data_IF_513644022240
#
_entry.id   IF_513644022240
#
_cell.length_a   1.000
_cell.length_b   1.000
_cell.length_c   1.000
_cell.angle_alpha   90.00
_cell.angle_beta   90.00
_cell.angle_gamma   90.00
#
_symmetry.space_group_name_H-M   'P 1'
#
loop_
_entity.id
_entity.type
_entity.pdbx_description
1 polymer ?
#
# COMPACT_ATOMS: atom_id res chain seq x y z
N UNK A 1 13.63 9.91 -7.19
CA UNK A 1 13.19 8.49 -8.07
C UNK A 1 12.50 8.66 -9.19
N UNK A 2 13.35 7.68 -10.28
CA UNK A 2 12.91 8.16 -11.64
C UNK A 2 11.18 7.64 -11.93
N UNK A 3 10.86 7.18 -11.51
CA UNK A 3 8.99 6.77 -11.57
C UNK A 3 8.73 8.27 -11.30
N UNK A 4 8.76 8.86 -10.20
CA UNK A 4 8.02 10.10 -9.54
C UNK A 4 8.58 10.97 -10.50
N UNK A 5 9.57 11.60 -10.90
CA UNK A 5 10.47 12.90 -12.04
C UNK A 5 9.74 12.35 -13.46
N UNK A 6 9.79 10.95 -13.86
CA UNK A 6 8.91 10.30 -15.23
C UNK A 6 7.27 11.00 -15.01
N UNK A 7 6.72 10.54 -14.12
CA UNK A 7 5.25 11.22 -13.77
C UNK A 7 4.92 12.39 -13.68
N UNK A 8 5.64 13.50 -12.73
CA UNK A 8 5.66 14.88 -13.05
C UNK A 8 6.17 14.77 -14.60
N UNK A 9 6.81 14.88 -14.92
CA UNK A 9 7.52 15.41 -16.50
C UNK A 9 6.21 14.59 -17.49
N UNK A 10 5.18 14.40 -17.05
CA UNK A 10 4.25 13.34 -17.82
C UNK A 10 2.87 14.06 -17.19
N UNK A 11 2.96 14.98 -16.52
CA UNK A 11 1.71 16.07 -15.91
C UNK A 11 1.18 15.04 -15.09
N UNK A 12 1.19 13.78 -14.83
CA UNK A 12 0.31 13.35 -14.27
C UNK A 12 0.07 13.16 -12.58
N UNK A 13 -1.33 13.21 -12.11
CA UNK A 13 -1.54 13.77 -10.92
C UNK A 13 -1.46 12.60 -9.57
N UNK A 14 -1.32 11.14 -10.05
CA UNK A 14 -1.11 9.53 -9.95
C UNK A 14 -0.30 9.04 -10.36
N UNK A 15 0.39 8.30 -9.15
CA UNK A 15 1.45 7.00 -9.95
C UNK A 15 0.33 5.78 -10.21
N UNK A 16 0.89 4.61 -11.08
CA UNK A 16 -0.13 3.72 -10.84
C UNK A 16 0.15 2.68 -9.76
N UNK A 17 -0.33 1.74 -9.42
CA UNK A 17 -0.53 0.80 -7.84
C UNK A 17 0.88 0.30 -8.15
N UNK A 18 1.35 -0.29 -9.10
CA UNK A 18 2.62 -0.24 -9.13
C UNK A 18 3.70 0.73 -8.88
N UNK A 19 3.90 1.59 -9.52
CA UNK A 19 4.64 2.48 -9.20
C UNK A 19 4.40 3.15 -7.69
N UNK A 20 3.54 3.35 -6.99
CA UNK A 20 3.19 3.83 -5.48
C UNK A 20 3.74 2.79 -4.50
N UNK A 21 4.03 1.61 -5.16
CA UNK A 21 4.07 0.36 -4.40
C UNK A 21 6.21 0.45 -4.55
N UNK A 22 6.38 0.74 -5.37
CA UNK A 22 7.97 0.96 -5.24
C UNK A 22 8.52 2.21 -4.74
N UNK A 23 7.29 3.34 -4.59
CA UNK A 23 8.22 4.23 -4.12
C UNK A 23 8.30 4.10 -2.62
N UNK A 24 7.00 3.63 -1.87
CA UNK A 24 6.95 3.13 -0.36
C UNK A 24 7.79 1.91 0.02
N UNK A 25 7.81 1.13 -0.79
CA UNK A 25 9.25 -0.27 -0.70
C UNK A 25 10.32 0.89 -0.43
N UNK A 26 11.19 1.66 -1.17
CA UNK A 26 12.13 2.51 -1.18
C UNK A 26 12.08 3.09 -0.07
N UNK A 27 10.79 3.42 1.07
CA UNK A 27 10.85 3.88 2.09
C UNK A 27 10.98 2.73 3.34
N UNK A 28 11.38 1.89 3.42
CA UNK A 28 11.56 0.69 3.97
C UNK A 28 10.04 0.19 4.45
N UNK A 29 8.67 0.24 3.76
CA UNK A 29 7.58 -0.33 4.01
C UNK A 29 8.01 -1.87 3.04
N UNK A 30 7.24 -2.87 3.71
CA UNK A 30 7.12 -3.91 3.09
C UNK A 30 6.04 -4.27 2.62
N UNK A 31 6.35 -4.59 1.08
CA UNK A 31 4.53 -4.55 0.07
C UNK A 31 4.82 -6.03 0.27
N UNK A 32 3.40 -6.71 -0.25
CA UNK A 32 3.18 -8.43 -0.61
C UNK A 32 4.03 -8.25 -1.81
N UNK A 33 4.43 -9.57 -2.54
CA UNK A 33 5.23 -9.75 -3.63
C UNK A 33 4.17 -9.59 -4.76
N UNK A 34 4.34 -8.96 -5.65
CA UNK A 34 3.57 -8.53 -6.62
C UNK A 34 4.60 -8.58 -8.31
N UNK A 35 3.75 -8.61 -9.59
CA UNK A 35 4.42 -8.45 -10.75
C UNK A 35 3.13 -7.90 -11.52
N UNK A 36 3.86 -6.70 -12.14
CA UNK A 36 2.91 -6.46 -13.52
C UNK A 36 3.06 -7.37 -14.90
N UNK A 37 1.65 -7.56 -14.81
CA UNK A 37 1.91 -8.51 -16.48
C UNK A 37 1.04 -8.12 -17.45
N UNK A 38 1.36 -7.64 -18.53
CA UNK A 38 0.85 -7.73 -19.82
C UNK A 38 0.14 -8.45 -20.72
N UNK A 39 0.48 -9.90 -20.55
CA UNK A 39 -0.41 -10.77 -21.00
C UNK A 39 -0.76 -12.36 -20.02
N UNK A 40 -1.69 -12.60 -20.45
CA UNK A 40 -2.41 -13.88 -19.92
C UNK A 40 -1.40 -15.13 -19.45
N UNK A 41 -0.83 -15.54 -20.12
CA UNK A 41 0.47 -16.09 -19.83
C UNK A 41 1.64 -15.68 -18.77
N UNK A 42 1.76 -14.69 -18.98
CA UNK A 42 2.79 -14.02 -17.74
C UNK A 42 1.87 -13.87 -16.59
N UNK A 43 0.77 -13.27 -16.65
CA UNK A 43 0.01 -13.61 -15.22
C UNK A 43 -0.24 -14.91 -14.54
N UNK A 44 -0.35 -15.65 -15.21
CA UNK A 44 -0.44 -17.24 -14.68
C UNK A 44 0.81 -17.50 -14.22
N UNK A 45 1.86 -17.57 -15.19
CA UNK A 45 3.11 -17.91 -14.57
C UNK A 45 3.96 -17.00 -13.57
N UNK A 46 3.69 -16.12 -13.20
CA UNK A 46 3.29 -15.26 -11.84
C UNK A 46 2.68 -15.72 -10.56
N UNK A 47 1.49 -16.11 -11.06
CA UNK A 47 0.59 -16.43 -9.72
C UNK A 47 1.16 -17.89 -9.49
N UNK A 48 1.86 -18.98 -10.55
CA UNK A 48 2.17 -20.24 -9.96
C UNK A 48 3.63 -19.74 -9.14
N UNK A 49 4.32 -18.95 -9.52
CA UNK A 49 6.05 -18.33 -8.98
C UNK A 49 5.41 -18.23 -7.01
N UNK A 50 3.99 -17.50 -7.56
CA UNK A 50 3.93 -16.55 -5.78
C UNK A 50 2.80 -17.92 -5.15
N UNK A 51 2.71 -18.69 -5.63
CA UNK A 51 2.05 -19.61 -5.19
C UNK A 51 0.79 -18.96 -4.80
N UNK A 52 -0.50 -19.92 -5.02
CA UNK A 52 -2.29 -19.45 -4.47
C UNK A 52 -2.10 -19.41 -3.37
N UNK A 53 -3.51 -18.40 -2.87
CA UNK A 53 -3.99 -17.53 -3.33
C UNK A 53 -3.70 -16.83 -3.85
N UNK A 54 -3.91 -15.60 -5.04
CA UNK A 54 -3.35 -14.35 -5.41
C UNK A 54 -4.39 -13.67 -5.53
N UNK A 55 -4.33 -12.79 -5.94
CA UNK A 55 -5.17 -10.81 -6.37
C UNK A 55 -4.74 -10.40 -7.61
N UNK A 56 -5.61 -10.58 -8.42
CA UNK A 56 -5.19 -9.79 -9.36
C UNK A 56 -5.79 -8.31 -9.73
N UNK A 57 -5.14 -7.31 -9.99
CA UNK A 57 -5.61 -6.11 -9.59
C UNK A 57 -5.21 -5.17 -11.30
N UNK A 58 -6.32 -4.42 -12.13
CA UNK A 58 -6.27 -3.57 -12.99
C UNK A 58 -5.10 -2.48 -12.73
N UNK A 59 -4.03 -2.24 -12.99
CA UNK A 59 -3.02 -1.25 -12.92
C UNK A 59 -3.51 -0.05 -13.93
N UNK A 60 -3.20 1.10 -13.29
CA UNK A 60 -3.31 2.76 -14.46
C UNK A 60 -2.95 3.40 -13.16
N UNK A 61 -2.40 4.80 -14.04
CA UNK A 61 -2.20 6.01 -13.29
C UNK A 61 -3.77 6.40 -13.04
N UNK A 62 -4.48 6.29 -13.88
CA UNK A 62 -6.05 6.69 -13.86
C UNK A 62 -6.81 6.20 -13.29
N UNK A 63 -6.58 4.86 -12.63
CA UNK A 63 -7.32 3.82 -11.33
C UNK A 63 -6.93 3.91 -9.85
N UNK A 64 -7.51 5.17 -9.47
CA UNK A 64 -7.26 5.31 -7.95
C UNK A 64 -8.26 5.04 -7.15
N UNK A 65 -9.33 4.21 -7.79
CA UNK A 65 -10.36 3.65 -6.76
C UNK A 65 -11.28 2.37 -7.62
N UNK A 66 -9.96 1.52 -7.52
CA UNK A 66 -10.08 -0.04 -7.91
C UNK A 66 -11.32 -1.07 -7.66
N UNK A 67 -11.28 -0.65 -6.29
CA UNK A 67 -12.18 -1.75 -5.93
C UNK A 67 -13.99 -1.37 -6.23
N UNK A 68 -14.05 0.09 -6.46
CA UNK A 68 -15.76 0.34 -6.76
C UNK A 68 -15.54 0.42 -8.24
N UNK A 69 -14.57 0.29 -8.90
CA UNK A 69 -14.33 0.30 -10.39
C UNK A 69 -15.17 -1.21 -10.83
N UNK A 70 -14.55 -2.41 -9.87
CA UNK A 70 -14.68 -4.06 -10.00
C UNK A 70 -13.17 -3.97 -10.66
N UNK A 71 -12.06 -3.54 -10.34
CA UNK A 71 -10.89 -3.95 -11.13
C UNK A 71 -9.88 -5.04 -10.00
N UNK A 72 -10.75 -5.25 -9.15
CA UNK A 72 -10.07 -5.96 -8.22
C UNK A 72 -10.56 -7.27 -8.02
N UNK A 73 -9.98 -8.66 -8.39
CA UNK A 73 -10.24 -10.07 -8.01
C UNK A 73 -9.76 -10.75 -6.89
N UNK A 74 -9.89 -11.36 -5.78
CA UNK A 74 -9.76 -11.73 -4.56
C UNK A 74 -9.82 -13.47 -4.59
N UNK A 75 -8.63 -14.16 -3.78
CA UNK A 75 -8.76 -15.12 -3.21
C UNK A 75 -8.37 -16.41 -4.80
N UNK A 76 -7.76 -16.10 -5.35
CA UNK A 76 -7.64 -16.52 -7.04
C UNK A 76 -6.82 -18.01 -6.73
N UNK A 77 -7.35 -19.19 -6.72
CA UNK A 77 -6.77 -20.35 -6.42
C UNK A 77 -5.92 -21.45 -7.42
N UNK A 78 -6.24 -20.84 -8.52
CA UNK A 78 -5.88 -21.75 -9.63
C UNK A 78 -5.63 -20.91 -11.04
N UNK A 79 -5.06 -21.68 -12.09
CA UNK A 79 -4.04 -20.86 -13.44
C UNK A 79 -5.63 -20.99 -14.15
N UNK A 80 -6.55 -21.70 -13.95
CA UNK A 80 -7.73 -21.26 -14.60
C UNK A 80 -8.61 -20.03 -14.33
N UNK A 81 -8.99 -19.71 -12.90
CA UNK A 81 -9.27 -18.63 -12.47
C UNK A 81 -8.76 -17.16 -12.84
N UNK A 82 -7.05 -17.79 -13.13
CA UNK A 82 -6.39 -16.51 -13.56
C UNK A 82 -6.14 -16.31 -14.86
N UNK A 83 -6.60 -16.81 -15.96
CA UNK A 83 -6.90 -16.61 -16.97
C UNK A 83 -8.02 -16.15 -17.25
N UNK A 84 -9.21 -16.02 -16.46
CA UNK A 84 -10.67 -16.19 -16.62
C UNK A 84 -10.44 -14.33 -16.48
N UNK A 85 -10.16 -14.05 -14.74
CA UNK A 85 -10.06 -12.93 -14.10
C UNK A 85 -9.11 -12.18 -15.08
N UNK A 86 -8.19 -12.16 -15.59
CA UNK A 86 -7.49 -11.58 -17.00
C UNK A 86 -8.06 -11.34 -18.00
N UNK A 87 -9.15 -11.49 -18.10
CA UNK A 87 -9.87 -11.48 -19.85
C UNK A 87 -11.02 -10.56 -19.70
N UNK A 88 -11.36 -10.86 -18.15
CA UNK A 88 -12.87 -9.85 -17.49
C UNK A 88 -12.14 -8.76 -17.23
N UNK A 89 -10.66 -8.09 -16.16
CA UNK A 89 -10.44 -7.30 -15.95
C UNK A 89 -9.66 -6.10 -17.43
N UNK A 90 -9.23 -7.15 -18.47
CA UNK A 90 -8.96 -6.57 -19.79
C UNK A 90 -9.99 -5.80 -20.57
N UNK A 91 -10.99 -6.70 -20.42
CA UNK A 91 -12.63 -6.10 -21.01
C UNK A 91 -12.90 -4.82 -20.05
N UNK A 92 -12.93 -4.66 -19.29
CA UNK A 92 -13.41 -3.49 -18.54
C UNK A 92 -12.76 -1.77 -18.62
N UNK A 93 -11.48 -1.87 -18.51
CA UNK A 93 -10.54 -1.20 -19.31
C UNK A 93 -9.62 -1.18 -20.16
N UNK A 94 -9.57 -0.45 -20.79
CA UNK A 94 -8.95 -0.07 -22.15
C UNK A 94 -7.35 0.52 -22.26
N UNK A 95 -7.45 1.36 -20.89
CA UNK A 95 -6.10 1.60 -20.83
C UNK A 95 -5.69 1.71 -19.79
N UNK A 96 -5.13 0.28 -19.18
CA UNK A 96 -4.34 -0.34 -18.38
C UNK A 96 -2.90 -0.81 -18.80
N UNK A 97 -2.15 0.05 -17.18
CA UNK A 97 -0.45 -0.73 -17.90
C UNK A 97 -0.32 -1.91 -17.91
N UNK A 98 -1.21 -2.82 -17.21
CA UNK A 98 -0.92 -4.21 -16.72
C UNK A 98 -2.11 -5.05 -15.99
N UNK A 99 -2.17 -5.92 -15.69
CA UNK A 99 -2.67 -6.32 -14.84
C UNK A 99 -1.71 -6.42 -13.15
N UNK A 100 -1.65 -6.14 -11.99
CA UNK A 100 -1.11 -6.51 -10.97
C UNK A 100 -1.63 -7.70 -10.37
N UNK A 101 -0.58 -8.72 -10.75
CA UNK A 101 -0.46 -10.40 -9.73
C UNK A 101 -0.33 -9.80 -8.53
N UNK A 102 -0.90 -10.27 -7.14
CA UNK A 102 0.03 -10.13 -6.20
C UNK A 102 -0.53 -11.02 -5.33
N UNK A 103 0.88 -11.55 -4.33
CA UNK A 103 0.31 -12.24 -3.27
C UNK A 103 -0.36 -12.14 -2.56
N UNK A 104 -1.95 -12.92 -2.04
CA UNK A 104 -2.72 -12.62 -1.12
C UNK A 104 -2.68 -12.89 0.45
N UNK A 105 -2.02 -11.61 0.98
CA UNK A 105 -1.38 -11.72 2.00
C UNK A 105 -3.06 -11.77 3.26
N UNK A 106 -2.93 -12.13 4.01
CA UNK A 106 -4.02 -12.42 5.37
C UNK A 106 -3.64 -11.74 6.90
N UNK A 107 -4.88 -11.89 6.93
CA UNK A 107 -4.18 -11.21 9.07
C UNK A 107 -5.28 -10.69 9.25
N UNK A 108 -5.45 -10.21 10.68
CA UNK A 108 -6.22 -9.89 11.65
C UNK A 108 -6.29 -8.51 11.93
N UNK A 109 -5.19 -8.02 11.83
CA UNK A 109 -5.02 -6.72 11.87
C UNK A 109 -4.49 -5.82 10.80
N UNK A 110 -5.42 -4.74 10.58
CA UNK A 110 -5.01 -3.88 9.65
C UNK A 110 -4.90 -2.62 10.35
N UNK A 111 -3.61 -1.56 9.81
CA UNK A 111 -3.45 -0.37 10.06
C UNK A 111 -3.38 0.19 8.98
N UNK A 112 -2.86 1.60 9.20
CA UNK A 112 -2.64 2.48 7.87
C UNK A 112 -1.38 3.28 8.26
N UNK A 113 -0.74 3.75 7.03
CA UNK A 113 0.36 4.78 7.23
C UNK A 113 -0.28 5.42 6.14
N UNK A 114 0.14 6.65 6.78
CA UNK A 114 -0.07 8.15 5.33
C UNK A 114 0.77 8.88 5.07
N UNK A 115 0.56 9.98 4.60
CA UNK A 115 1.82 11.38 4.69
C UNK A 115 0.74 12.14 3.64
N UNK A 116 0.40 13.65 4.43
CA UNK A 116 -0.15 14.47 3.47
C UNK A 116 0.50 16.08 3.79
N UNK A 117 0.59 16.74 2.87
CA UNK A 117 0.98 18.09 3.30
C UNK A 117 0.06 19.02 4.16
N UNK A 118 0.24 20.00 5.54
CA UNK A 118 -0.14 20.86 5.76
C UNK A 118 0.50 21.71 5.41
N UNK A 119 -0.90 23.22 4.79
CA UNK A 119 -0.02 24.12 4.52
C UNK A 119 0.65 25.25 5.28
N UNK A 120 0.53 25.01 6.57
CA UNK A 120 1.43 26.13 7.44
C UNK A 120 2.95 24.48 8.15
N UNK A 121 2.43 23.71 8.09
CA UNK A 121 4.03 22.75 8.79
C UNK A 121 4.48 22.03 7.50
N UNK A 122 3.88 21.54 6.41
CA UNK A 122 4.88 20.58 5.31
C UNK A 122 4.19 19.56 5.58
N UNK A 123 5.50 18.58 5.11
CA UNK A 123 4.69 17.13 5.23
C UNK A 123 4.74 16.73 6.35
N UNK A 124 3.02 16.13 6.84
CA UNK A 124 2.77 15.33 8.04
C UNK A 124 2.47 13.73 8.13
N UNK A 125 3.19 12.89 8.89
CA UNK A 125 2.75 11.43 8.76
C UNK A 125 1.71 10.67 9.25
N UNK A 126 1.37 9.92 8.98
CA UNK A 126 0.03 9.45 9.73
C UNK A 126 0.05 8.01 10.26
N UNK A 127 0.04 7.80 11.20
CA UNK A 127 -0.38 6.20 11.77
C UNK A 127 -1.53 6.30 12.47
N UNK A 128 -2.11 4.45 12.03
CA UNK A 128 -3.38 4.85 12.92
C UNK A 128 -4.11 3.34 12.87
N UNK A 129 -5.35 2.83 13.06
CA UNK A 129 -6.33 1.49 13.06
C UNK A 129 -6.65 1.73 11.34
N UNK A 130 -6.25 0.83 10.53
CA UNK A 130 -7.12 0.29 9.63
C UNK A 130 -8.01 -0.26 9.13
N UNK A 131 -8.53 -0.73 8.21
CA UNK A 131 -9.58 -1.63 7.44
C UNK A 131 -11.04 -0.51 8.08
N UNK A 132 -12.30 -1.53 7.52
CA UNK A 132 -13.40 -1.01 7.79
C UNK A 132 -13.73 0.02 9.15
N UNK A 133 -12.88 0.25 10.03
CA UNK A 133 -13.55 1.01 11.45
C UNK A 133 -12.78 2.27 11.15
N UNK A 134 -11.46 2.39 10.13
CA UNK A 134 -10.89 3.32 10.47
C UNK A 134 -11.42 4.80 10.07
N UNK A 135 -12.57 4.75 9.44
CA UNK A 135 -13.68 6.06 9.15
C UNK A 135 -14.45 6.75 10.83
N UNK A 136 -15.26 5.70 11.19
CA UNK A 136 -15.49 5.51 12.52
C UNK A 136 -15.26 5.84 13.71
N UNK A 137 -13.52 4.91 14.24
CA UNK A 137 -13.05 5.34 15.13
C UNK A 137 -12.16 6.58 15.14
N UNK A 138 -11.67 6.76 14.17
CA UNK A 138 -10.92 7.94 14.24
C UNK A 138 -9.34 7.72 14.58
N UNK A 139 -8.65 6.60 14.74
CA UNK A 139 -8.11 6.39 15.38
C UNK A 139 -6.34 6.80 14.97
N UNK A 140 -6.44 7.53 15.04
CA UNK A 140 -4.82 8.08 14.32
C UNK A 140 -3.52 9.11 15.19
N UNK A 141 -2.63 9.15 14.63
CA UNK A 141 -1.55 10.16 15.30
C UNK A 141 -0.94 10.35 14.66
N UNK A 142 -0.40 11.80 14.01
CA UNK A 142 0.41 12.71 13.46
C UNK A 142 1.70 12.85 13.85
N UNK A 143 2.59 13.19 13.29
CA UNK A 143 3.90 13.98 13.67
C UNK A 143 3.99 14.60 12.39
N UNK A 144 4.83 15.88 12.13
CA UNK A 144 5.25 16.35 11.27
C UNK A 144 6.85 15.82 10.88
N UNK A 145 6.95 15.95 9.58
CA UNK A 145 8.13 15.10 9.27
C UNK A 145 9.60 16.09 8.98
N UNK A 146 11.04 15.98 8.88
CA UNK A 146 11.59 14.91 9.22
C UNK A 146 10.89 14.51 10.69
N UNK A 147 10.97 12.30 10.65
CA UNK A 147 10.46 11.94 11.92
C UNK A 147 11.58 11.10 12.53
N UNK A 148 12.14 11.14 13.98
CA UNK A 148 13.07 10.54 14.63
C UNK A 148 12.34 8.74 14.73
N UNK A 149 13.17 8.38 14.78
CA UNK A 149 12.93 6.60 15.15
C UNK A 149 12.07 6.51 16.88
N UNK A 150 12.13 7.50 16.84
CA UNK A 150 11.66 7.44 18.94
C UNK A 150 10.24 8.33 19.04
N UNK A 151 10.67 9.39 17.44
CA UNK A 151 9.03 10.13 17.53
C UNK A 151 7.82 9.54 16.78
N UNK A 152 8.33 8.24 15.95
CA UNK A 152 7.79 6.88 15.24
C UNK A 152 7.26 6.11 16.33
N UNK A 153 7.94 5.54 17.38
CA UNK A 153 7.87 5.32 18.61
C UNK A 153 6.83 5.21 19.51
N UNK A 154 6.77 6.91 19.73
CA UNK A 154 5.36 7.45 20.30
C UNK A 154 4.42 7.35 19.64
N UNK A 155 4.27 7.63 18.41
CA UNK A 155 3.49 7.84 17.40
C UNK A 155 2.75 6.44 17.95
N UNK A 156 3.71 5.14 17.43
CA UNK A 156 2.71 3.89 17.66
C UNK A 156 1.83 3.48 18.54
N UNK A 157 2.92 4.41 19.88
CA UNK A 157 2.16 4.35 21.34
C UNK A 157 0.68 5.35 21.68
N UNK A 158 0.61 6.09 20.81
CA UNK A 158 -0.34 6.97 21.47
C UNK A 158 -2.05 6.45 20.87
N UNK A 159 -1.72 5.45 19.71
CA UNK A 159 -3.16 5.22 19.44
C UNK A 159 -4.04 4.36 20.28
N UNK A 160 -5.33 4.84 20.39
CA UNK A 160 -5.81 3.96 21.02
C UNK A 160 -6.40 2.65 21.64
N UNK A 161 -6.23 2.61 20.17
CA UNK A 161 -6.51 0.60 19.60
C UNK A 161 -4.55 -0.37 20.07
N UNK A 162 -3.43 1.01 20.37
CA UNK A 162 -2.12 0.31 20.79
C UNK A 162 -2.22 -1.40 21.08
N UNK A 163 -3.25 -1.83 22.12
CA UNK A 163 -3.14 -2.98 22.35
C UNK A 163 -3.39 -4.21 21.03
N UNK A 164 -3.61 -3.42 19.85
CA UNK A 164 -3.57 -4.62 18.95
C UNK A 164 -1.84 -4.86 18.22
N UNK A 165 -1.36 -3.86 18.69
CA UNK A 165 0.23 -4.03 18.20
C UNK A 165 1.29 -5.07 19.38
N UNK A 166 0.43 -5.21 20.43
CA UNK A 166 1.19 -6.19 21.33
C UNK A 166 0.57 -7.87 20.78
N UNK A 167 0.90 -8.61 21.70
CA UNK A 167 0.04 -10.21 21.19
C UNK A 167 -1.41 -10.16 20.96
N UNK A 168 -2.22 -10.70 20.24
CA UNK A 168 -3.47 -10.75 20.41
C UNK A 168 -3.74 -11.65 19.81
N UNK A 169 -4.88 -12.63 20.23
CA UNK A 169 -5.87 -14.24 20.11
C UNK A 169 -4.47 -14.75 18.88
N UNK A 170 -3.50 -15.18 19.82
CA UNK A 170 -2.93 -16.11 19.30
C UNK A 170 -1.59 -15.87 18.09
N UNK A 171 -1.95 -14.44 17.61
CA UNK A 171 -0.92 -13.93 16.99
C UNK A 171 0.22 -12.72 17.56
N UNK A 172 1.08 -12.80 17.25
CA UNK A 172 2.48 -12.34 17.82
C UNK A 172 2.34 -11.00 17.91
N UNK A 173 3.25 -10.37 18.66
CA UNK A 173 3.23 -8.78 18.65
C UNK A 173 3.80 -8.33 17.41
N UNK A 174 3.99 -7.49 17.05
CA UNK A 174 3.67 -6.67 15.68
C UNK A 174 4.89 -6.21 16.01
N UNK A 175 6.04 -6.06 14.80
CA UNK A 175 7.62 -5.95 14.63
C UNK A 175 7.17 -4.03 14.80
N UNK A 176 7.64 -3.53 15.84
CA UNK A 176 7.30 -2.43 16.16
C UNK A 176 8.44 -1.53 15.37
N UNK A 177 9.97 -2.00 15.51
CA UNK A 177 10.98 -1.43 14.65
C UNK A 177 10.89 -1.31 13.37
N UNK A 178 10.25 -2.45 12.48
CA UNK A 178 9.81 -2.33 10.85
C UNK A 178 8.69 -1.20 10.51
N UNK A 179 7.48 -1.12 11.94
CA UNK A 179 6.30 0.04 11.81
C UNK A 179 7.30 1.20 11.96
N UNK A 180 8.38 1.74 12.68
CA UNK A 180 8.68 2.96 13.40
C UNK A 180 9.45 3.09 11.47
N UNK A 181 10.58 1.89 11.04
CA UNK A 181 11.49 2.43 9.62
C UNK A 181 10.48 2.92 8.86
N UNK A 182 9.48 1.82 8.59
CA UNK A 182 8.26 2.61 7.58
C UNK A 182 7.70 4.25 7.52
N UNK A 183 7.27 4.44 9.25
CA UNK A 183 6.82 5.91 9.41
C UNK A 183 8.53 6.75 9.07
N UNK A 184 9.14 6.55 9.36
CA UNK A 184 10.45 7.80 9.34
C UNK A 184 11.10 7.32 7.88
N UNK A 185 10.67 6.62 7.02
CA UNK A 185 10.99 6.61 5.59
C UNK A 185 9.90 7.11 4.55
N UNK A 186 8.80 6.89 5.02
CA UNK A 186 7.64 7.86 4.61
C UNK A 186 7.73 9.36 4.83
N UNK A 187 7.82 9.67 6.25
CA UNK A 187 8.47 11.39 6.09
C UNK A 187 9.30 11.42 5.58
N UNK A 188 10.82 10.71 5.41
CA UNK A 188 11.83 11.51 4.36
C UNK A 188 11.57 11.50 3.05
N UNK A 189 10.09 10.41 2.32
CA UNK A 189 9.95 10.57 1.01
C UNK A 189 9.61 11.84 1.10
N UNK A 190 8.45 12.64 1.97
CA UNK A 190 7.59 13.79 1.84
C UNK A 190 8.78 14.79 1.85
N UNK A 191 9.83 14.98 2.71
CA UNK A 191 10.87 15.76 2.46
C UNK A 191 11.57 16.11 1.44
N UNK A 192 11.73 14.81 1.30
CA UNK A 192 13.06 14.48 -0.38
C UNK A 192 12.11 14.81 -1.68
N UNK A 193 10.52 14.82 -1.71
CA UNK A 193 10.00 15.01 -3.22
C UNK A 193 8.59 16.09 -2.99
N UNK A 194 9.22 17.31 -3.03
CA UNK A 194 8.30 17.88 -3.18
C UNK A 194 7.13 17.83 -3.56
N UNK A 195 7.35 17.28 -4.73
CA UNK A 195 6.25 16.94 -5.45
C UNK A 195 5.11 15.87 -5.31
N UNK A 196 5.04 15.00 -3.83
CA UNK A 196 4.40 14.15 -3.61
C UNK A 196 3.54 14.76 -3.05
N UNK A 197 2.06 14.87 -3.12
CA UNK A 197 1.01 15.26 -1.94
C UNK A 197 0.17 14.25 -0.92
N UNK A 198 0.13 13.53 -1.45
CA UNK A 198 0.06 12.45 -0.85
C UNK A 198 0.48 11.33 -0.84
N UNK A 199 0.51 10.58 0.35
CA UNK A 199 0.86 8.69 -0.06
C UNK A 199 -0.44 8.44 1.47
N UNK A 200 -1.04 7.12 0.71
CA UNK A 200 -1.96 6.36 1.58
C UNK A 200 -1.46 5.13 1.26
N UNK A 201 -0.99 4.31 2.32
CA UNK A 201 -0.42 3.36 2.58
C UNK A 201 -1.67 2.18 3.26
N UNK A 202 -3.07 2.11 2.74
CA UNK A 202 -4.27 1.22 3.07
C UNK A 202 -4.51 0.09 2.00
N UNK A 203 -5.26 -0.91 2.80
CA UNK A 203 -4.57 -1.57 3.96
C UNK A 203 -2.85 -1.96 4.26
N UNK A 204 -2.40 -1.85 5.61
CA UNK A 204 -1.12 -2.27 6.32
C UNK A 204 -1.66 -3.44 7.19
N UNK A 205 -1.48 -4.78 6.32
CA UNK A 205 -2.07 -5.93 6.96
C UNK A 205 -0.69 -5.85 7.83
N UNK A 206 -1.03 -7.08 9.07
CA UNK A 206 -0.09 -7.39 9.96
C UNK A 206 -0.71 -9.03 10.23
N UNK A 207 0.83 -9.69 8.89
CA UNK A 207 1.27 -10.82 8.36
C UNK A 207 2.32 -11.68 9.58
N UNK A 208 1.56 -12.33 10.32
CA UNK A 208 2.65 -13.16 11.40
C UNK A 208 2.91 -11.89 12.56
N UNK A 209 4.16 -11.09 12.89
CA UNK A 209 4.26 -10.02 13.23
C UNK A 209 4.90 -8.46 12.50
N UNK A 210 5.12 -9.31 10.97
CA UNK A 210 5.25 -8.01 10.11
C UNK A 210 3.97 -7.19 9.55
N UNK A 211 4.17 -5.66 9.67
CA UNK A 211 3.21 -5.34 8.85
C UNK A 211 3.73 -5.36 7.17
N UNK A 212 2.83 -5.56 6.73
CA UNK A 212 2.71 -5.89 5.10
C UNK A 212 1.91 -4.63 4.35
N UNK A 213 2.17 -3.84 3.68
CA UNK A 213 1.27 -3.13 2.56
C UNK A 213 1.12 -3.87 1.20
N UNK A 214 -0.78 -3.96 1.15
CA UNK A 214 -1.33 -4.65 -0.25
C UNK A 214 -1.95 -3.85 -0.79
N UNK A 215 -1.96 -2.47 -0.03
CA UNK A 215 -2.30 -1.31 -1.37
C UNK A 215 -1.61 -0.17 -0.80
N UNK A 216 -1.46 0.68 -1.93
CA UNK A 216 -0.56 2.23 -1.86
C UNK A 216 -0.70 2.92 -2.93
N UNK A 217 -1.66 4.81 -2.72
CA UNK A 217 -1.96 5.36 -3.65
C UNK A 217 -0.67 6.75 -2.85
N UNK A 218 -0.09 6.99 -4.23
CA UNK A 218 1.01 8.46 -4.28
C UNK A 218 0.38 9.32 -4.96
N UNK A 219 -0.04 10.12 -4.41
CA UNK A 219 -0.64 11.12 -5.28
C UNK A 219 0.21 12.68 -5.26
N UNK A 220 0.23 13.26 -6.47
CA UNK A 220 1.32 14.31 -6.92
C UNK A 220 0.76 15.60 -6.81
N UNK A 221 1.57 16.95 -6.96
CA UNK A 221 0.60 17.96 -7.07
C UNK A 221 0.25 18.49 -8.89
#
# INVERSE_FOLDING_TARGET
>A
MDVIKKAVKEGRKTLSEYESRLVIESAGVFVAAAALTKTKEEAIREAEAMGYPVVMKGCSAELSHKTEAGMVALNITDSDQVAQVFDELTSKAKNLDGILVEKMVRGSREFVIGLSRDPSFGPCVMFGLGGIFTEALKDVTFRVAPLTREDALEMIDEIKTKKLLGEFRGSPAVDRESLAKALVGVGDLGIKYDSIAEIDINPLIICGDKPVAVDALVVLK
#
